data_IF_109363306375
#
_entry.id   IF_109363306375
#
_cell.length_a   1.000
_cell.length_b   1.000
_cell.length_c   1.000
_cell.angle_alpha   90.00
_cell.angle_beta   90.00
_cell.angle_gamma   90.00
#
_symmetry.space_group_name_H-M   'P 1'
#
loop_
_entity.id
_entity.type
_entity.pdbx_description
1 polymer ?
#
# COMPACT_ATOMS: atom_id res chain seq x y z
N UNK A 1 -114.66 63.50 45.32
CA UNK A 1 -113.68 62.91 46.39
C UNK A 1 -113.61 61.47 45.81
N UNK A 2 -111.90 61.08 45.71
CA UNK A 2 -110.90 60.94 45.45
C UNK A 2 -110.51 60.98 44.34
N UNK A 3 -109.92 61.72 43.48
CA UNK A 3 -109.10 62.28 42.74
C UNK A 3 -107.49 61.88 42.71
N UNK A 4 -107.27 60.73 41.88
CA UNK A 4 -106.67 61.57 40.92
C UNK A 4 -106.09 60.60 39.86
N UNK A 5 -106.36 61.09 38.43
CA UNK A 5 -105.85 60.94 37.10
C UNK A 5 -104.78 62.10 36.55
N UNK A 6 -103.60 61.35 36.56
CA UNK A 6 -102.75 61.90 35.18
C UNK A 6 -102.07 60.31 34.22
N UNK A 7 -102.61 60.56 32.91
CA UNK A 7 -101.86 59.58 32.14
C UNK A 7 -100.37 60.40 32.21
N UNK A 8 -99.70 59.53 31.09
CA UNK A 8 -99.17 59.45 29.94
C UNK A 8 -98.22 58.11 29.86
N UNK A 9 -99.11 57.36 28.84
CA UNK A 9 -99.51 58.08 27.33
C UNK A 9 -97.65 57.92 26.44
N UNK A 10 -96.93 56.77 26.43
CA UNK A 10 -96.39 56.37 25.01
C UNK A 10 -96.19 55.16 24.65
N UNK A 11 -97.35 54.30 24.33
CA UNK A 11 -97.41 53.22 23.50
C UNK A 11 -96.72 53.86 22.08
N UNK A 12 -95.70 53.59 21.71
CA UNK A 12 -95.43 53.36 20.26
C UNK A 12 -94.70 51.85 20.07
N UNK A 13 -95.71 50.84 20.08
CA UNK A 13 -95.65 49.71 18.54
C UNK A 13 -94.20 49.89 17.49
N UNK A 14 -93.42 49.34 17.37
CA UNK A 14 -93.23 49.43 15.95
C UNK A 14 -92.72 47.62 16.16
N UNK A 15 -93.24 47.23 15.24
CA UNK A 15 -93.18 46.08 14.75
C UNK A 15 -92.43 46.46 13.09
N UNK A 16 -91.38 46.75 12.76
CA UNK A 16 -90.68 46.50 11.64
C UNK A 16 -89.12 46.39 11.98
N UNK A 17 -89.28 44.54 12.12
CA UNK A 17 -88.72 43.48 11.86
C UNK A 17 -88.43 43.90 10.53
N UNK A 18 -87.65 44.64 9.66
CA UNK A 18 -86.86 44.94 8.27
C UNK A 18 -87.02 43.39 7.78
N UNK A 19 -87.96 42.43 6.96
CA UNK A 19 -87.76 41.46 6.87
C UNK A 19 -86.26 41.36 6.02
N UNK A 20 -85.98 42.06 5.79
CA UNK A 20 -84.63 41.74 4.60
C UNK A 20 -83.38 41.89 5.40
N UNK A 21 -83.36 42.55 6.81
CA UNK A 21 -82.38 42.12 7.83
C UNK A 21 -82.35 40.49 8.37
N UNK A 22 -83.58 40.53 9.31
CA UNK A 22 -83.69 38.90 9.52
C UNK A 22 -83.28 38.01 8.43
N UNK A 23 -83.81 38.00 7.56
CA UNK A 23 -83.29 36.85 6.13
C UNK A 23 -81.47 37.30 5.93
N UNK A 24 -80.88 38.74 5.71
CA UNK A 24 -79.83 38.95 5.67
C UNK A 24 -79.15 37.97 6.87
N UNK A 25 -79.66 38.39 8.05
CA UNK A 25 -78.63 37.91 8.93
C UNK A 25 -78.78 36.37 9.06
N UNK A 26 -79.90 36.01 8.89
CA UNK A 26 -80.20 34.00 8.29
C UNK A 26 -79.02 33.85 7.59
N UNK A 27 -78.76 34.15 6.42
CA UNK A 27 -77.56 34.59 5.38
C UNK A 27 -76.40 34.30 5.69
N UNK A 28 -76.05 35.52 6.36
CA UNK A 28 -74.45 35.42 6.82
C UNK A 28 -74.46 34.50 7.79
N UNK A 29 -75.36 34.17 8.80
CA UNK A 29 -74.99 33.07 9.97
C UNK A 29 -74.75 31.48 9.58
N UNK A 30 -75.60 31.33 7.90
CA UNK A 30 -75.17 30.08 7.35
C UNK A 30 -74.27 30.22 6.58
N UNK A 31 -73.41 31.15 6.09
CA UNK A 31 -72.37 31.69 5.65
C UNK A 31 -70.98 31.19 6.21
N UNK A 32 -71.05 31.90 7.43
CA UNK A 32 -70.37 31.81 8.46
C UNK A 32 -70.15 30.58 9.24
N UNK A 33 -71.44 29.64 9.39
CA UNK A 33 -71.32 28.22 9.72
C UNK A 33 -70.50 27.41 8.57
N UNK A 34 -70.68 27.62 7.33
CA UNK A 34 -69.88 27.04 6.37
C UNK A 34 -68.60 27.20 6.08
N UNK A 35 -68.19 28.79 6.86
CA UNK A 35 -66.83 29.07 6.52
C UNK A 35 -65.63 28.18 7.52
N UNK A 36 -66.86 28.20 8.97
CA UNK A 36 -66.24 27.14 9.75
C UNK A 36 -65.76 26.10 9.41
N UNK A 37 -66.78 25.26 9.21
CA UNK A 37 -66.58 23.77 8.62
C UNK A 37 -65.49 23.28 7.65
N UNK A 38 -65.47 24.49 6.41
CA UNK A 38 -64.31 24.63 5.30
C UNK A 38 -63.01 24.73 6.67
N UNK A 39 -62.88 25.84 7.61
CA UNK A 39 -61.95 26.17 8.37
C UNK A 39 -61.14 25.07 9.14
N UNK A 40 -62.22 23.92 9.66
CA UNK A 40 -62.18 22.87 10.11
C UNK A 40 -61.40 21.58 9.24
N UNK A 41 -61.94 21.59 8.32
CA UNK A 41 -61.22 20.97 7.35
C UNK A 41 -60.28 21.21 6.86
N UNK A 42 -59.93 22.36 6.31
CA UNK A 42 -58.15 23.21 6.08
C UNK A 42 -57.23 22.40 7.33
N UNK A 43 -58.02 22.81 8.61
CA UNK A 43 -56.81 22.64 9.70
C UNK A 43 -56.98 20.93 10.15
N UNK A 44 -57.36 19.88 9.84
CA UNK A 44 -57.16 18.47 9.68
C UNK A 44 -56.17 17.74 8.98
N UNK A 45 -56.66 18.76 7.39
CA UNK A 45 -55.80 18.93 6.25
C UNK A 45 -53.94 18.67 6.44
N UNK A 46 -53.99 20.57 6.76
CA UNK A 46 -52.12 20.44 7.27
C UNK A 46 -52.02 19.85 8.77
N UNK A 47 -52.59 19.16 9.38
CA UNK A 47 -52.36 18.28 10.49
C UNK A 47 -51.84 17.15 9.53
N UNK A 48 -52.83 16.43 8.93
CA UNK A 48 -52.15 15.66 8.41
C UNK A 48 -50.80 15.06 7.18
N UNK A 49 -51.11 16.53 6.41
CA UNK A 49 -49.86 16.74 5.80
C UNK A 49 -48.65 17.15 6.75
N UNK A 50 -48.44 17.59 7.85
CA UNK A 50 -47.14 17.91 8.94
C UNK A 50 -46.94 16.39 9.39
N UNK A 51 -47.97 15.38 9.21
CA UNK A 51 -47.62 14.25 10.34
C UNK A 51 -46.96 13.35 9.08
N UNK A 52 -47.33 13.82 7.51
CA UNK A 52 -46.42 13.16 6.54
C UNK A 52 -45.01 13.56 6.75
N UNK A 53 -44.79 15.05 6.67
CA UNK A 53 -43.76 15.50 6.03
C UNK A 53 -42.63 14.96 7.58
N UNK A 54 -43.07 15.43 8.78
CA UNK A 54 -42.48 14.34 9.87
C UNK A 54 -41.89 13.06 9.44
N UNK A 55 -42.56 12.41 8.95
CA UNK A 55 -42.26 11.38 8.58
C UNK A 55 -41.60 11.01 7.48
N UNK A 56 -41.41 11.64 6.47
CA UNK A 56 -40.38 11.96 5.18
C UNK A 56 -39.30 12.22 5.55
N UNK A 57 -39.17 13.46 6.58
CA UNK A 57 -38.14 14.05 6.97
C UNK A 57 -37.38 12.76 7.64
N UNK A 58 -37.76 12.30 9.01
CA UNK A 58 -37.40 10.70 9.51
C UNK A 58 -36.85 9.67 8.93
N UNK A 59 -37.36 9.83 7.88
CA UNK A 59 -37.03 8.27 6.37
C UNK A 59 -35.93 9.36 6.03
N UNK A 60 -35.91 10.37 5.41
CA UNK A 60 -34.71 11.03 4.86
C UNK A 60 -33.82 10.74 5.46
N UNK A 61 -33.44 11.06 7.21
CA UNK A 61 -32.59 11.21 8.10
C UNK A 61 -32.07 9.56 7.98
N UNK A 62 -32.68 9.01 7.99
CA UNK A 62 -32.42 7.00 8.26
C UNK A 62 -31.48 6.99 7.04
N UNK A 63 -32.06 6.91 5.74
CA UNK A 63 -31.43 7.06 4.40
C UNK A 63 -29.93 7.28 3.99
N UNK A 64 -29.84 8.93 5.19
CA UNK A 64 -28.68 9.51 4.66
C UNK A 64 -27.60 8.50 5.64
N UNK A 65 -28.20 8.48 6.79
CA UNK A 65 -27.14 7.91 7.59
C UNK A 65 -26.62 6.37 6.93
N UNK A 66 -27.88 5.19 6.51
CA UNK A 66 -27.59 3.79 5.82
C UNK A 66 -26.69 4.64 4.81
N UNK A 67 -26.45 5.28 3.58
CA UNK A 67 -25.92 6.26 2.41
C UNK A 67 -24.74 6.13 3.03
N UNK A 68 -24.39 6.64 4.12
CA UNK A 68 -23.13 7.13 4.87
C UNK A 68 -22.23 6.30 5.12
N UNK A 69 -22.79 5.50 6.12
CA UNK A 69 -22.11 3.97 6.20
C UNK A 69 -21.55 2.86 5.26
N UNK A 70 -22.83 2.90 3.88
CA UNK A 70 -22.03 2.34 2.80
C UNK A 70 -20.95 2.88 1.90
N UNK A 71 -21.29 4.56 2.01
CA UNK A 71 -19.82 5.07 1.28
C UNK A 71 -18.70 4.77 2.15
N UNK A 72 -19.04 4.88 3.91
CA UNK A 72 -17.74 4.46 4.50
C UNK A 72 -17.14 3.58 4.21
N UNK A 73 -17.92 2.55 4.23
CA UNK A 73 -18.14 0.77 4.12
C UNK A 73 -16.71 0.86 2.79
N UNK A 74 -17.64 1.14 1.58
CA UNK A 74 -17.56 1.09 0.49
C UNK A 74 -15.90 2.16 0.01
N UNK A 75 -15.34 3.25 0.67
CA UNK A 75 -14.00 3.51 1.17
C UNK A 75 -12.94 2.77 1.61
N UNK A 76 -13.31 2.22 2.65
CA UNK A 76 -12.69 1.25 3.56
C UNK A 76 -12.43 0.16 2.79
N UNK A 77 -13.37 -0.78 1.85
CA UNK A 77 -12.86 -1.88 0.89
C UNK A 77 -12.14 -1.11 -0.36
N UNK A 78 -12.12 -0.24 -0.56
CA UNK A 78 -11.47 0.33 -2.20
C UNK A 78 -10.47 1.03 -2.08
N UNK A 79 -10.00 1.56 -0.63
CA UNK A 79 -8.35 2.17 -0.16
C UNK A 79 -7.77 1.16 -0.15
N UNK A 80 -6.78 1.90 -1.27
CA UNK A 80 -5.54 1.07 -1.48
C UNK A 80 -4.58 1.53 -0.95
N UNK A 81 -4.48 2.72 -0.16
CA UNK A 81 -3.37 3.46 0.43
C UNK A 81 -3.33 2.59 1.58
N UNK A 82 -1.94 2.20 1.94
CA UNK A 82 -1.36 1.43 3.64
C UNK A 82 -1.42 2.71 4.30
N UNK A 83 -1.83 2.37 6.03
CA UNK A 83 -1.56 3.48 7.04
C UNK A 83 -0.29 3.70 7.47
N UNK A 84 -0.23 4.69 7.97
CA UNK A 84 1.37 5.04 8.49
C UNK A 84 1.81 3.95 9.55
N UNK A 85 1.11 3.40 10.14
CA UNK A 85 0.90 1.77 11.30
C UNK A 85 1.36 1.02 10.65
N UNK A 86 1.34 0.80 9.00
CA UNK A 86 1.55 -0.20 8.65
C UNK A 86 2.81 -0.39 7.95
N UNK A 87 3.53 -1.80 8.68
CA UNK A 87 4.84 -2.09 8.32
C UNK A 87 5.20 -2.10 6.81
N UNK A 88 4.21 -2.48 6.03
CA UNK A 88 4.45 -2.24 4.34
C UNK A 88 4.28 -0.89 3.83
N UNK A 89 4.08 0.24 4.57
CA UNK A 89 3.85 1.31 4.16
C UNK A 89 5.36 1.75 3.37
N UNK A 90 5.40 2.82 2.29
CA UNK A 90 6.50 3.38 1.89
C UNK A 90 7.38 3.62 2.47
N UNK A 91 7.20 4.31 3.62
CA UNK A 91 8.05 4.68 4.78
C UNK A 91 9.14 3.91 5.62
N UNK A 92 8.78 2.97 5.93
CA UNK A 92 9.00 1.11 6.58
C UNK A 92 9.75 0.60 5.08
N UNK A 93 9.56 0.71 4.11
CA UNK A 93 10.05 0.02 2.39
C UNK A 93 11.07 0.63 2.70
N UNK A 94 11.30 2.08 2.67
CA UNK A 94 12.71 2.84 2.34
C UNK A 94 13.67 2.75 3.73
N UNK A 95 13.24 2.05 4.68
CA UNK A 95 13.75 2.15 5.95
C UNK A 95 14.58 0.42 5.79
N UNK A 96 13.66 -0.12 5.53
CA UNK A 96 14.23 -1.59 5.53
C UNK A 96 15.17 -1.76 4.31
N UNK A 97 14.93 -0.76 3.40
CA UNK A 97 16.09 -0.67 2.40
C UNK A 97 17.69 -0.39 2.16
N UNK A 98 17.19 0.70 3.54
CA UNK A 98 18.35 1.39 4.46
C UNK A 98 19.39 0.44 5.06
N UNK A 99 17.94 -0.49 5.96
CA UNK A 99 18.87 -1.43 7.04
C UNK A 99 19.39 -2.70 6.05
N UNK A 100 18.82 -2.69 5.22
CA UNK A 100 19.21 -4.09 4.12
C UNK A 100 20.69 -3.41 3.36
N UNK A 101 20.84 -2.27 3.15
CA UNK A 101 22.31 -1.88 2.67
C UNK A 101 23.25 -2.00 3.60
N UNK A 102 23.05 -1.65 4.87
CA UNK A 102 24.07 -1.42 6.17
C UNK A 102 23.63 -2.85 6.40
N UNK A 103 23.01 -3.95 6.09
CA UNK A 103 23.38 -5.23 6.73
C UNK A 103 24.25 -6.10 5.95
N UNK A 104 24.29 -5.82 4.38
CA UNK A 104 25.32 -6.45 3.24
C UNK A 104 26.72 -5.57 3.40
N UNK A 105 26.70 -4.65 3.83
CA UNK A 105 27.78 -3.85 4.41
C UNK A 105 28.44 -4.23 5.77
N UNK A 106 28.22 -4.83 6.61
CA UNK A 106 28.65 -5.80 7.22
C UNK A 106 28.87 -6.76 7.12
N UNK A 107 28.06 -7.35 6.40
CA UNK A 107 28.69 -8.66 5.60
C UNK A 107 29.77 -9.30 4.56
N UNK A 108 29.83 -7.84 4.33
CA UNK A 108 31.44 -7.36 2.96
C UNK A 108 32.40 -6.94 3.82
N UNK A 109 32.20 -6.12 4.67
CA UNK A 109 33.42 -4.56 4.99
C UNK A 109 34.09 -5.27 6.65
N UNK A 110 33.90 -6.49 6.75
CA UNK A 110 34.74 -6.73 7.79
C UNK A 110 36.02 -7.42 7.40
N UNK A 111 36.89 -6.89 5.88
CA UNK A 111 37.88 -6.24 5.48
C UNK A 111 38.82 -5.66 6.31
N UNK A 112 38.74 -5.51 7.83
CA UNK A 112 39.79 -4.39 8.42
C UNK A 112 40.08 -5.55 9.28
N UNK A 113 41.23 -6.04 8.73
CA UNK A 113 42.80 -7.03 9.80
C UNK A 113 42.09 -8.11 9.29
N UNK A 114 43.20 -9.28 9.12
CA UNK A 114 43.61 -10.53 8.35
C UNK A 114 42.17 -11.18 7.89
N UNK A 115 41.65 -10.35 6.48
CA UNK A 115 40.66 -10.88 5.63
C UNK A 115 41.91 -10.93 4.14
N UNK A 116 41.75 -12.23 3.36
CA UNK A 116 42.62 -12.48 2.58
C UNK A 116 41.35 -12.18 1.14
N UNK A 117 41.99 -11.90 0.26
CA UNK A 117 41.29 -11.49 -1.39
C UNK A 117 41.96 -12.52 -2.44
N UNK A 118 40.92 -13.33 -2.72
CA UNK A 118 41.10 -13.61 -3.79
C UNK A 118 40.89 -13.16 -4.92
N UNK A 119 42.13 -12.18 -5.55
CA UNK A 119 42.33 -11.42 -6.90
C UNK A 119 41.62 -12.16 -8.09
N UNK A 120 42.21 -13.84 -8.24
CA UNK A 120 42.20 -14.20 -9.54
C UNK A 120 40.33 -14.19 -9.39
N UNK A 121 39.71 -15.04 -8.42
CA UNK A 121 38.18 -15.15 -8.65
C UNK A 121 37.50 -13.61 -8.51
N UNK A 122 38.02 -12.25 -8.12
CA UNK A 122 37.57 -10.99 -8.33
C UNK A 122 37.15 -10.66 -9.58
N UNK A 123 38.69 -10.51 -10.33
CA UNK A 123 38.94 -10.37 -11.52
C UNK A 123 37.83 -11.08 -12.58
N UNK A 124 37.24 -12.50 -12.36
CA UNK A 124 36.52 -12.87 -12.93
C UNK A 124 35.30 -12.53 -13.00
N UNK A 125 35.22 -12.72 -11.20
CA UNK A 125 33.67 -11.93 -10.77
C UNK A 125 32.96 -10.61 -11.59
N UNK A 126 34.20 -10.04 -12.00
CA UNK A 126 34.19 -7.90 -12.32
C UNK A 126 34.07 -8.70 -14.06
N UNK A 127 34.73 -9.04 -14.48
CA UNK A 127 34.07 -9.44 -15.90
C UNK A 127 32.59 -10.21 -16.18
N UNK A 128 32.41 -11.02 -15.30
CA UNK A 128 30.30 -11.24 -15.36
C UNK A 128 30.01 -9.50 -15.28
N UNK A 129 29.79 -8.84 -14.77
CA UNK A 129 29.71 -7.21 -14.76
C UNK A 129 29.92 -5.71 -16.07
N UNK A 130 31.28 -7.07 -17.07
CA UNK A 130 31.51 -6.18 -18.02
C UNK A 130 32.60 -4.89 -17.59
N UNK A 131 32.95 -5.03 -16.50
CA UNK A 131 33.70 -4.25 -15.75
C UNK A 131 35.34 -4.51 -17.04
N UNK A 132 36.10 -3.78 -17.39
CA UNK A 132 37.52 -3.36 -17.16
C UNK A 132 38.64 -2.96 -16.13
N UNK A 133 38.22 -2.57 -15.19
CA UNK A 133 38.48 -2.26 -14.29
C UNK A 133 39.60 -3.59 -14.10
N UNK A 134 41.03 -3.06 -13.07
CA UNK A 134 42.05 -3.99 -12.75
C UNK A 134 42.16 -4.05 -11.22
N UNK A 135 41.51 -5.64 -10.71
CA UNK A 135 41.45 -5.25 -9.09
C UNK A 135 42.66 -5.72 -8.48
N UNK A 136 43.01 -4.45 -7.77
CA UNK A 136 44.09 -4.75 -6.67
C UNK A 136 43.84 -4.73 -5.30
N UNK A 137 44.62 -5.58 -4.27
CA UNK A 137 44.59 -5.20 -2.72
C UNK A 137 44.18 -4.02 -1.67
N UNK A 138 44.33 -3.10 -2.84
CA UNK A 138 43.65 -1.46 -2.16
C UNK A 138 42.70 -0.91 -2.84
N UNK A 139 42.30 -1.39 -3.71
CA UNK A 139 40.75 -1.35 -4.32
C UNK A 139 39.64 -1.68 -3.26
N UNK A 140 39.81 -1.22 -2.22
CA UNK A 140 38.29 -1.97 -1.53
C UNK A 140 37.38 -1.97 -1.34
N UNK A 141 37.15 -0.37 -1.78
CA UNK A 141 36.12 -0.12 -2.55
C UNK A 141 35.38 -0.94 -3.46
N UNK A 142 35.86 -1.11 -4.37
CA UNK A 142 35.49 -1.86 -5.73
C UNK A 142 35.08 -3.49 -5.25
N UNK A 143 35.98 -3.89 -4.66
CA UNK A 143 35.65 -5.21 -3.88
C UNK A 143 34.83 -5.21 -3.41
N UNK A 144 34.24 -4.75 -1.96
CA UNK A 144 33.11 -4.42 -1.45
C UNK A 144 31.94 -4.17 -2.58
N UNK A 145 31.79 -3.44 -3.69
CA UNK A 145 30.54 -3.57 -4.45
C UNK A 145 30.25 -4.42 -5.23
N UNK A 146 31.45 -5.34 -5.44
CA UNK A 146 31.23 -5.96 -6.15
C UNK A 146 30.71 -7.12 -6.04
N UNK A 147 31.74 -7.26 -4.35
CA UNK A 147 30.70 -8.85 -3.54
C UNK A 147 29.32 -8.32 -3.21
N UNK A 148 28.65 -6.94 -2.56
CA UNK A 148 27.66 -6.72 -2.61
C UNK A 148 26.40 -7.09 -3.64
N UNK A 149 26.64 -6.37 -4.88
CA UNK A 149 25.89 -7.53 -6.37
C UNK A 149 25.63 -8.07 -6.22
N UNK A 150 27.30 -8.95 -5.96
CA UNK A 150 26.98 -10.62 -6.28
C UNK A 150 26.06 -11.41 -4.98
N UNK A 151 25.87 -11.08 -4.18
CA UNK A 151 25.54 -11.36 -2.66
C UNK A 151 24.23 -11.59 -3.13
N UNK A 152 23.37 -10.37 -3.50
CA UNK A 152 22.27 -10.08 -4.24
C UNK A 152 21.94 -11.08 -5.38
N UNK A 153 22.57 -11.23 -6.06
CA UNK A 153 22.14 -11.48 -7.37
C UNK A 153 22.18 -13.30 -7.32
N UNK A 154 23.36 -13.90 -6.06
CA UNK A 154 23.49 -15.28 -5.77
C UNK A 154 22.00 -15.23 -5.21
N UNK A 155 21.64 -14.61 -3.99
CA UNK A 155 19.66 -14.81 -3.56
C UNK A 155 18.46 -14.63 -4.37
N UNK A 156 18.73 -13.90 -5.52
CA UNK A 156 17.66 -13.88 -6.47
C UNK A 156 18.01 -15.19 -7.05
N UNK A 157 18.98 -15.95 -7.61
CA UNK A 157 18.87 -17.04 -8.07
C UNK A 157 18.17 -18.09 -7.31
N UNK A 158 18.18 -18.45 -5.99
CA UNK A 158 17.99 -18.67 -4.52
C UNK A 158 16.23 -19.03 -4.89
N UNK A 159 15.83 -17.48 -4.69
CA UNK A 159 14.57 -16.94 -5.01
C UNK A 159 14.02 -17.61 -6.35
N UNK A 160 14.49 -17.24 -7.01
CA UNK A 160 13.85 -17.82 -8.68
C UNK A 160 13.53 -18.91 -8.51
N UNK A 161 14.63 -20.08 -8.03
CA UNK A 161 14.20 -21.40 -7.76
C UNK A 161 13.18 -21.70 -6.41
N UNK A 162 13.37 -21.10 -5.73
CA UNK A 162 12.24 -21.50 -5.00
C UNK A 162 11.04 -21.09 -5.13
N UNK A 163 10.71 -19.88 -6.13
CA UNK A 163 9.25 -19.21 -6.24
C UNK A 163 8.48 -20.11 -7.61
N UNK A 164 9.93 -20.66 -8.84
CA UNK A 164 9.18 -21.27 -9.78
C UNK A 164 8.44 -22.09 -9.61
N UNK A 165 7.38 -21.97 -10.30
CA UNK A 165 6.12 -22.83 -10.62
C UNK A 165 6.65 -24.36 -10.86
N UNK A 166 7.50 -24.69 -11.35
CA UNK A 166 7.69 -25.99 -11.96
C UNK A 166 8.43 -26.80 -10.59
N UNK A 167 8.89 -26.17 -9.62
CA UNK A 167 9.39 -26.69 -8.27
C UNK A 167 8.08 -26.85 -7.21
N UNK A 168 6.55 -26.50 -7.80
CA UNK A 168 5.79 -26.94 -6.71
C UNK A 168 5.78 -28.05 -6.07
N UNK A 169 6.23 -28.89 -6.93
CA UNK A 169 5.91 -30.62 -6.48
C UNK A 169 7.00 -30.86 -5.47
N UNK A 170 7.94 -29.91 -5.52
CA UNK A 170 9.44 -30.51 -4.57
C UNK A 170 9.12 -30.14 -3.20
N UNK A 171 8.28 -29.04 -2.41
CA UNK A 171 7.73 -28.66 -1.87
C UNK A 171 6.58 -29.10 -1.13
N UNK A 172 6.37 -29.32 0.18
CA UNK A 172 5.38 -29.49 1.29
C UNK A 172 4.44 -28.19 0.64
N UNK A 173 3.19 -28.40 0.65
CA UNK A 173 2.27 -27.09 0.84
C UNK A 173 1.76 -26.72 1.93
N UNK A 174 1.59 -27.50 2.63
CA UNK A 174 1.29 -27.06 4.25
C UNK A 174 2.65 -27.03 5.25
N UNK A 175 3.87 -26.67 4.61
CA UNK A 175 4.91 -26.87 5.25
C UNK A 175 5.90 -25.95 4.71
N UNK A 176 7.16 -26.66 4.10
CA UNK A 176 8.29 -26.12 3.71
C UNK A 176 8.53 -25.36 2.37
N UNK A 177 7.00 -25.11 1.65
CA UNK A 177 6.81 -24.60 0.40
C UNK A 177 5.48 -23.05 0.36
N UNK A 178 5.50 -23.47 1.65
CA UNK A 178 3.77 -22.72 2.06
C UNK A 178 3.67 -20.98 1.24
N UNK A 179 5.26 -20.65 1.10
CA UNK A 179 5.34 -19.32 0.66
C UNK A 179 5.13 -19.14 -1.01
N UNK A 180 6.04 -20.58 -1.65
CA UNK A 180 5.61 -20.83 -3.12
C UNK A 180 4.44 -21.22 -3.60
N UNK A 181 3.90 -22.11 -2.82
CA UNK A 181 2.28 -22.11 -2.85
C UNK A 181 1.71 -21.00 -3.19
N UNK A 182 1.67 -20.35 -1.87
CA UNK A 182 0.57 -18.97 -2.01
C UNK A 182 0.84 -18.12 -3.01
N UNK A 183 2.41 -17.87 -3.04
CA UNK A 183 3.12 -16.78 -4.12
C UNK A 183 2.21 -17.37 -5.63
N UNK A 184 2.20 -18.51 -5.92
CA UNK A 184 1.68 -18.90 -7.30
C UNK A 184 0.49 -18.59 -7.22
N UNK A 185 -0.45 -19.40 -6.23
CA UNK A 185 -1.91 -19.41 -6.58
C UNK A 185 -2.06 -17.79 -7.02
N UNK A 186 -1.84 -17.18 -5.95
CA UNK A 186 -1.94 -15.61 -6.11
C UNK A 186 -1.69 -15.21 -6.80
N UNK A 187 -0.66 -15.35 -8.14
CA UNK A 187 -0.04 -14.92 -9.23
C UNK A 187 -1.54 -15.24 -10.31
N UNK A 188 -2.20 -16.61 -10.09
CA UNK A 188 -3.09 -17.01 -10.94
C UNK A 188 -4.53 -16.35 -10.42
N UNK A 189 -4.61 -16.21 -8.95
CA UNK A 189 -6.03 -15.65 -8.76
C UNK A 189 -6.12 -13.98 -9.06
N UNK A 190 -4.72 -13.17 -9.33
CA UNK A 190 -4.29 -12.40 -10.11
C UNK A 190 -5.06 -11.80 -11.50
N UNK A 191 -4.40 -12.73 -12.60
CA UNK A 191 -5.23 -13.03 -13.85
C UNK A 191 -6.46 -12.87 -13.83
N UNK A 192 -7.23 -13.93 -12.82
CA UNK A 192 -8.19 -13.89 -12.53
C UNK A 192 -9.48 -13.20 -12.68
N UNK A 193 -8.82 -12.49 -11.42
CA UNK A 193 -9.69 -10.87 -11.29
C UNK A 193 -9.76 -9.85 -11.94
N UNK A 194 -8.09 -9.81 -12.94
CA UNK A 194 -8.19 -8.87 -14.07
C UNK A 194 -8.89 -9.03 -15.17
N UNK A 195 -8.88 -10.67 -15.29
CA UNK A 195 -10.46 -11.11 -16.42
C UNK A 195 -11.71 -10.62 -16.32
N UNK A 196 -12.00 -10.40 -14.71
CA UNK A 196 -13.31 -10.69 -14.50
C UNK A 196 -13.62 -8.93 -14.48
N UNK A 197 -12.91 -8.46 -14.13
CA UNK A 197 -12.66 -6.67 -14.16
C UNK A 197 -12.54 -5.87 -15.31
N UNK A 198 -11.95 -6.65 -16.43
CA UNK A 198 -11.65 -6.28 -17.90
C UNK A 198 -12.85 -6.44 -18.74
N UNK A 199 -13.18 -8.09 -18.80
CA UNK A 199 -13.77 -8.84 -20.04
C UNK A 199 -15.60 -8.77 -19.46
N UNK A 200 -15.99 -8.46 -18.23
CA UNK A 200 -17.29 -8.64 -18.06
C UNK A 200 -18.23 -7.46 -17.74
N UNK A 201 -19.62 -6.86 -17.78
CA UNK A 201 -20.29 -5.46 -17.80
C UNK A 201 -20.39 -5.63 -16.16
N UNK A 202 -20.34 -4.56 -15.66
CA UNK A 202 -20.04 -4.02 -14.51
C UNK A 202 -19.28 -2.82 -14.32
N UNK A 203 -19.27 -1.85 -13.87
CA UNK A 203 -19.13 -0.77 -13.01
C UNK A 203 -18.74 -0.19 -11.34
N UNK A 204 -18.66 -1.47 -10.91
CA UNK A 204 -18.29 -1.32 -9.29
C UNK A 204 -16.71 -1.86 -8.92
N UNK A 205 -16.44 -0.75 -8.16
CA UNK A 205 -15.21 -0.11 -7.98
C UNK A 205 -15.07 -1.20 -6.87
N UNK A 206 -15.32 -2.26 -6.44
CA UNK A 206 -14.71 -3.19 -5.67
C UNK A 206 -13.83 -4.78 -6.73
N UNK A 207 -14.65 -4.47 -7.51
CA UNK A 207 -13.89 -5.91 -9.10
C UNK A 207 -12.88 -4.82 -9.45
N UNK A 208 -12.89 -3.37 -9.63
CA UNK A 208 -11.48 -3.10 -10.17
C UNK A 208 -10.23 -2.93 -9.42
N UNK A 209 -10.52 -2.93 -8.34
CA UNK A 209 -9.40 -2.95 -7.30
C UNK A 209 -8.80 -3.94 -6.91
N UNK A 210 -10.15 -5.62 -6.80
CA UNK A 210 -9.61 -6.16 -6.35
C UNK A 210 -8.29 -7.46 -6.41
N UNK A 211 -7.80 -7.18 -7.89
CA UNK A 211 -6.43 -7.81 -8.11
C UNK A 211 -5.35 -7.09 -7.43
N UNK A 212 -5.40 -5.54 -7.13
CA UNK A 212 -4.89 -5.00 -6.53
C UNK A 212 -4.44 -4.94 -4.98
N UNK A 213 -5.45 -5.01 -4.66
CA UNK A 213 -6.01 -5.51 -2.68
C UNK A 213 -5.49 -7.14 -3.23
N UNK A 214 -5.81 -7.97 -3.74
CA UNK A 214 -5.27 -9.44 -3.30
C UNK A 214 -3.53 -9.81 -3.26
N UNK A 215 -3.13 -8.88 -4.21
CA UNK A 215 -1.75 -8.72 -4.22
C UNK A 215 -1.27 -7.82 -3.23
N UNK A 216 -1.82 -6.76 -2.27
CA UNK A 216 -1.25 -6.10 -1.49
C UNK A 216 -1.49 -7.16 -0.15
N UNK A 217 -2.91 -7.61 0.17
CA UNK A 217 -2.66 -8.43 1.92
C UNK A 217 -1.89 -9.81 1.52
N UNK A 218 -1.83 -10.66 -0.11
CA UNK A 218 -0.91 -11.62 0.20
C UNK A 218 0.42 -11.16 0.52
N UNK A 219 0.84 -10.34 -0.05
CA UNK A 219 2.57 -10.13 -0.25
C UNK A 219 3.00 -9.34 1.25
N UNK A 220 1.83 -8.65 1.83
CA UNK A 220 1.85 -8.14 3.32
C UNK A 220 2.02 -9.60 4.19
N UNK A 221 1.07 -10.74 4.36
CA UNK A 221 1.29 -11.14 4.81
C UNK A 221 2.41 -12.67 5.17
N UNK A 222 3.10 -12.82 3.39
CA UNK A 222 4.24 -13.23 2.95
C UNK A 222 5.73 -12.59 3.59
N UNK A 223 5.61 -10.58 3.49
CA UNK A 223 6.83 -10.16 3.48
C UNK A 223 6.65 -10.15 5.18
N UNK A 224 5.65 -9.86 5.87
CA UNK A 224 5.84 -10.23 7.37
C UNK A 224 6.17 -11.66 8.30
N UNK A 225 5.53 -12.74 7.41
CA UNK A 225 6.00 -14.15 8.12
C UNK A 225 6.43 -15.25 7.38
N UNK A 226 6.18 -14.81 5.92
CA UNK A 226 6.77 -16.36 4.93
C UNK A 226 8.25 -16.81 5.57
N UNK A 227 9.11 -15.95 6.09
CA UNK A 227 10.80 -16.55 6.15
C UNK A 227 10.98 -16.60 7.80
N UNK A 228 9.89 -16.15 8.36
CA UNK A 228 10.06 -16.15 10.05
C UNK A 228 10.07 -18.07 10.46
N UNK A 229 10.71 -17.90 11.78
CA UNK A 229 11.33 -19.51 12.23
C UNK A 229 9.83 -19.79 12.80
N UNK A 230 9.98 -21.21 12.04
CA UNK A 230 9.02 -22.31 11.82
C UNK A 230 8.71 -22.48 13.62
N UNK A 231 7.44 -22.54 14.21
CA UNK A 231 6.72 -23.12 15.34
C UNK A 231 6.09 -24.33 15.34
N UNK A 232 7.06 -25.64 16.20
CA UNK A 232 6.45 -26.93 15.76
C UNK A 232 4.89 -26.98 17.12
N UNK A 233 4.41 -27.97 17.13
CA UNK A 233 3.15 -28.59 17.82
C UNK A 233 3.46 -28.59 19.16
N UNK A 234 4.96 -28.35 20.01
CA UNK A 234 5.32 -28.66 20.90
C UNK A 234 5.95 -26.74 21.47
N UNK A 235 5.48 -26.03 20.71
CA UNK A 235 6.40 -24.70 20.78
C UNK A 235 7.39 -23.97 20.56
N UNK A 236 8.27 -25.26 20.37
CA UNK A 236 9.51 -25.19 20.16
C UNK A 236 10.18 -24.54 18.72
N UNK A 237 10.78 -23.49 18.22
CA UNK A 237 11.04 -22.72 16.84
C UNK A 237 12.37 -23.30 16.55
N UNK A 238 12.28 -23.69 15.01
CA UNK A 238 13.20 -23.65 13.94
C UNK A 238 13.53 -22.66 13.19
N UNK A 239 14.83 -22.92 12.30
CA UNK A 239 15.27 -22.25 11.29
C UNK A 239 14.12 -22.08 10.10
N UNK A 240 13.66 -21.79 9.22
CA UNK A 240 13.07 -21.54 8.33
C UNK A 240 13.76 -22.36 7.37
N UNK A 241 13.44 -23.63 6.38
CA UNK A 241 14.14 -24.34 5.70
C UNK A 241 14.70 -23.84 3.97
N UNK A 242 13.96 -23.22 4.10
CA UNK A 242 14.82 -22.35 2.69
C UNK A 242 16.37 -21.47 3.40
N UNK A 243 16.44 -20.36 4.30
CA UNK A 243 17.07 -20.18 4.90
C UNK A 243 18.37 -20.67 5.28
N UNK A 244 17.98 -21.72 6.00
CA UNK A 244 18.93 -22.98 6.50
C UNK A 244 19.42 -23.37 5.43
N UNK A 245 18.76 -23.86 4.65
CA UNK A 245 19.71 -24.14 3.30
C UNK A 245 20.56 -23.34 2.64
N UNK A 246 20.28 -22.37 2.14
CA UNK A 246 21.20 -21.33 1.41
C UNK A 246 22.11 -20.74 2.38
N UNK A 247 21.70 -20.48 3.58
CA UNK A 247 22.83 -19.51 4.21
C UNK A 247 24.38 -20.33 4.38
N UNK A 248 24.40 -21.50 4.44
CA UNK A 248 25.48 -22.40 4.14
C UNK A 248 26.05 -22.28 2.35
N UNK A 249 24.85 -21.99 1.59
CA UNK A 249 25.74 -22.00 0.40
C UNK A 249 26.28 -20.57 -0.29
N UNK A 250 25.52 -19.44 0.43
CA UNK A 250 26.00 -18.00 0.16
C UNK A 250 27.16 -18.29 1.29
N UNK A 251 27.69 -18.72 2.09
CA UNK A 251 28.65 -18.39 3.07
C UNK A 251 29.76 -18.89 2.33
N UNK A 252 29.49 -19.78 1.82
CA UNK A 252 30.78 -20.85 0.88
C UNK A 252 30.86 -19.76 -0.33
N UNK A 253 29.85 -19.45 -1.37
CA UNK A 253 29.93 -19.24 -2.42
C UNK A 253 30.82 -17.76 -2.52
N UNK A 254 30.72 -16.97 -1.54
CA UNK A 254 31.63 -15.87 -0.86
C UNK A 254 32.92 -16.12 -0.73
N UNK A 255 32.96 -17.19 0.38
CA UNK A 255 33.79 -17.12 0.73
C UNK A 255 35.06 -17.82 -0.27
N UNK A 256 34.50 -17.82 -1.66
CA UNK A 256 35.73 -18.30 -3.07
C UNK A 256 36.41 -16.89 -3.11
N UNK A 257 35.58 -15.97 -2.99
CA UNK A 257 36.48 -14.37 -3.12
C UNK A 257 36.71 -13.55 -2.41
N UNK A 258 36.42 -14.19 -0.56
CA UNK A 258 37.63 -13.94 0.45
C UNK A 258 37.49 -15.04 1.33
N UNK A 259 38.47 -14.88 2.53
CA UNK A 259 38.87 -15.87 3.17
C UNK A 259 39.17 -15.24 4.66
N UNK A 260 38.17 -15.14 5.51
CA UNK A 260 38.60 -14.88 6.95
C UNK A 260 39.26 -15.73 7.82
N UNK A 261 40.54 -15.26 8.53
CA UNK A 261 41.21 -16.29 8.93
C UNK A 261 40.75 -16.16 10.63
N UNK A 262 39.86 -15.17 11.06
CA UNK A 262 39.56 -15.04 12.36
C UNK A 262 38.43 -16.12 12.55
N UNK A 263 38.09 -17.24 13.50
CA UNK A 263 37.18 -17.75 13.34
C UNK A 263 36.15 -17.26 14.31
N UNK A 264 36.11 -16.24 15.21
CA UNK A 264 35.16 -15.63 15.94
C UNK A 264 34.50 -14.66 15.08
N UNK A 265 34.96 -14.24 14.37
CA UNK A 265 34.80 -13.08 13.42
C UNK A 265 33.97 -13.60 12.06
N UNK A 266 34.50 -14.78 11.77
CA UNK A 266 34.20 -15.78 10.70
C UNK A 266 32.91 -16.47 10.97
N UNK A 267 32.55 -16.64 12.32
CA UNK A 267 31.20 -16.95 12.82
C UNK A 267 30.74 -15.77 12.57
N UNK A 268 30.71 -14.39 13.59
CA UNK A 268 29.89 -13.33 13.49
C UNK A 268 29.62 -12.80 12.27
N UNK A 269 30.08 -12.96 11.27
CA UNK A 269 29.42 -12.35 9.33
C UNK A 269 29.00 -14.10 8.99
N UNK A 270 29.31 -15.30 9.21
CA UNK A 270 28.74 -16.19 8.30
C UNK A 270 27.25 -16.18 8.99
N UNK A 271 27.02 -15.42 10.14
CA UNK A 271 25.71 -15.84 11.20
C UNK A 271 24.80 -15.03 10.59
N UNK A 272 25.27 -13.35 9.68
CA UNK A 272 24.20 -12.80 9.01
C UNK A 272 24.03 -13.41 7.92
N UNK A 273 24.60 -14.05 7.04
CA UNK A 273 24.15 -14.84 5.64
C UNK A 273 22.36 -15.17 5.86
N UNK A 274 21.99 -15.70 6.51
CA UNK A 274 20.31 -16.26 6.98
C UNK A 274 19.53 -14.50 7.14
N UNK A 275 19.75 -13.68 7.81
CA UNK A 275 18.73 -12.71 7.88
C UNK A 275 19.12 -12.16 6.39
N UNK A 276 20.15 -11.68 6.05
CA UNK A 276 20.49 -10.78 4.19
C UNK A 276 19.52 -11.79 3.68
N UNK A 277 19.57 -13.13 3.60
CA UNK A 277 18.99 -14.10 2.55
C UNK A 277 17.11 -13.67 2.76
N UNK A 278 16.73 -14.11 3.99
CA UNK A 278 15.84 -13.16 4.34
C UNK A 278 14.89 -12.14 4.05
N UNK A 279 16.05 -10.99 4.35
CA UNK A 279 15.71 -9.47 3.42
C UNK A 279 15.56 -9.03 2.24
N UNK A 280 16.48 -9.84 1.40
CA UNK A 280 16.29 -9.67 0.06
C UNK A 280 15.43 -10.32 -0.70
N UNK A 281 14.91 -11.50 -0.62
CA UNK A 281 13.93 -12.43 -0.86
C UNK A 281 12.74 -11.88 0.04
N UNK A 282 12.37 -11.11 1.01
CA UNK A 282 11.43 -10.66 1.38
C UNK A 282 10.73 -8.86 0.84
N UNK A 283 11.98 -8.54 0.66
CA UNK A 283 12.18 -6.87 -0.06
C UNK A 283 11.53 -7.40 -1.77
N UNK A 284 12.16 -8.30 -2.57
CA UNK A 284 12.56 -8.04 -3.60
C UNK A 284 11.36 -9.09 -4.47
N UNK A 285 10.66 -9.69 -3.54
CA UNK A 285 9.04 -10.70 -3.51
C UNK A 285 8.65 -10.47 -3.44
N UNK A 286 8.31 -9.78 -2.29
CA UNK A 286 6.89 -9.10 -1.43
C UNK A 286 6.56 -7.96 -1.73
N UNK A 287 7.61 -7.09 -0.86
CA UNK A 287 7.51 -5.81 -0.45
C UNK A 287 7.57 -4.90 -1.13
N UNK A 288 8.11 -5.08 -2.26
CA UNK A 288 7.66 -4.17 -3.63
C UNK A 288 6.92 -3.99 -4.28
N UNK A 289 6.18 -5.25 -4.13
CA UNK A 289 4.91 -5.76 -5.07
C UNK A 289 3.59 -5.45 -3.94
N UNK A 290 3.76 -4.82 -2.76
CA UNK A 290 2.57 -4.46 -1.41
C UNK A 290 2.50 -3.12 -1.88
N UNK A 291 3.84 -2.58 -2.75
CA UNK A 291 3.37 -0.86 -3.20
C UNK A 291 2.20 -0.67 -4.04
N UNK A 292 1.52 0.43 -4.62
CA UNK A 292 0.45 0.81 -5.34
C UNK A 292 0.90 2.09 -6.09
N UNK A 293 1.61 2.34 -7.44
CA UNK A 293 1.90 1.37 -7.92
C UNK A 293 2.94 0.63 -7.92
N UNK A 294 2.87 -0.83 -8.77
CA UNK A 294 3.91 -1.45 -8.09
C UNK A 294 5.10 -0.82 -8.06
N UNK A 295 5.90 -1.22 -7.00
CA UNK A 295 7.75 -0.70 -6.88
C UNK A 295 8.43 -1.88 -8.15
N UNK A 296 9.65 -0.95 -8.71
CA UNK A 296 10.35 -1.30 -9.12
C UNK A 296 11.58 -1.52 -8.64
N UNK A 297 12.50 -2.11 -8.89
CA UNK A 297 14.30 -2.27 -8.81
C UNK A 297 15.00 -2.10 -10.11
N UNK A 298 15.74 -1.12 -10.56
CA UNK A 298 16.41 -0.88 -11.49
C UNK A 298 18.32 -0.99 -11.54
N UNK A 299 18.53 -1.93 -12.11
CA UNK A 299 20.27 -1.89 -11.78
C UNK A 299 20.84 -0.57 -13.19
N UNK A 300 21.68 -0.30 -13.33
CA UNK A 300 22.63 0.47 -14.06
C UNK A 300 23.57 -0.07 -14.68
N UNK A 301 23.88 -0.17 -15.77
CA UNK A 301 24.80 -1.12 -16.87
C UNK A 301 25.98 0.10 -16.46
N UNK A 302 27.46 -0.93 -16.87
CA UNK A 302 28.60 -0.58 -17.34
C UNK A 302 28.61 0.16 -18.40
N UNK A 303 29.25 1.68 -17.87
CA UNK A 303 29.59 2.63 -18.35
C UNK A 303 27.96 3.50 -18.98
N UNK A 304 27.40 3.22 -18.02
CA UNK A 304 25.91 4.43 -18.13
C UNK A 304 26.66 5.54 -17.16
N UNK A 305 26.36 6.77 -18.03
CA UNK A 305 26.29 8.20 -17.33
C UNK A 305 25.53 8.43 -16.15
N UNK A 306 26.43 8.82 -15.19
CA UNK A 306 26.30 9.26 -13.77
C UNK A 306 24.75 10.42 -13.89
N UNK A 307 23.54 9.56 -13.34
CA UNK A 307 22.85 10.49 -12.64
C UNK A 307 22.24 10.71 -11.45
N UNK A 308 22.79 11.87 -10.67
CA UNK A 308 22.61 12.28 -8.76
C UNK A 308 21.03 12.19 -9.04
N UNK A 309 20.10 12.12 -9.86
CA UNK A 309 18.90 12.41 -9.26
C UNK A 309 18.32 11.16 -8.98
N UNK A 310 18.79 9.80 -9.07
CA UNK A 310 18.61 8.62 -8.73
C UNK A 310 19.84 7.65 -8.48
N UNK A 311 21.02 8.37 -8.42
CA UNK A 311 21.92 7.34 -8.37
C UNK A 311 23.36 8.43 -6.99
N UNK A 312 23.51 7.20 -6.06
CA UNK A 312 24.30 7.80 -5.04
C UNK A 312 25.98 7.22 -5.06
N UNK A 313 26.92 7.66 -4.76
CA UNK A 313 28.12 6.95 -4.69
C UNK A 313 29.50 8.13 -4.54
N UNK A 314 30.45 8.20 -4.19
CA UNK A 314 31.25 8.61 -4.21
C UNK A 314 32.02 9.58 -5.09
N UNK A 315 31.13 10.98 -5.33
CA UNK A 315 31.88 11.61 -6.48
C UNK A 315 32.09 13.39 -6.29
N UNK A 316 32.37 13.95 -6.31
CA UNK A 316 31.97 15.23 -6.52
C UNK A 316 31.38 16.00 -7.71
N UNK A 317 30.18 16.97 -7.26
CA UNK A 317 29.34 17.19 -8.31
C UNK A 317 29.94 17.67 -9.47
N UNK A 318 31.22 18.22 -9.39
CA UNK A 318 32.05 18.95 -10.49
C UNK A 318 32.60 17.84 -11.86
N UNK A 319 32.66 16.70 -10.91
CA UNK A 319 33.67 15.12 -11.57
C UNK A 319 32.31 14.31 -12.48
N UNK A 320 31.14 15.01 -11.91
CA UNK A 320 30.07 13.68 -13.05
C UNK A 320 29.85 13.64 -14.01
N UNK A 321 30.74 14.61 -14.70
CA UNK A 321 30.19 14.62 -16.45
C UNK A 321 31.65 13.20 -17.27
N UNK A 322 32.81 13.89 -16.42
CA UNK A 322 34.29 12.53 -16.26
C UNK A 322 33.70 10.99 -15.85
N UNK A 323 32.79 10.44 -15.39
CA UNK A 323 33.02 9.68 -14.81
C UNK A 323 31.13 9.23 -15.06
N UNK A 324 31.23 7.49 -15.43
CA UNK A 324 30.46 6.72 -15.11
C UNK A 324 30.10 5.59 -14.57
N UNK A 325 28.99 4.60 -14.60
CA UNK A 325 29.02 3.31 -13.71
C UNK A 325 30.42 2.79 -14.30
N UNK A 326 30.86 1.76 -13.41
CA UNK A 326 31.85 0.52 -13.26
C UNK A 326 31.15 -0.35 -13.14
N UNK A 327 30.48 -0.32 -11.55
CA UNK A 327 29.46 -1.20 -11.05
C UNK A 327 28.44 -0.09 -10.37
N UNK A 328 26.93 -0.80 -10.57
CA UNK A 328 25.80 -0.53 -10.11
C UNK A 328 25.96 -1.68 -8.82
N UNK A 329 26.44 -1.57 -7.71
CA UNK A 329 26.19 -2.79 -6.31
C UNK A 329 24.54 -3.06 -5.62
N UNK A 330 23.73 -1.44 -5.53
CA UNK A 330 22.82 -1.69 -5.15
C UNK A 330 21.26 -1.01 -6.11
N UNK A 331 20.52 -1.63 -6.30
CA UNK A 331 19.47 -1.00 -7.66
C UNK A 331 18.76 0.11 -6.68
N UNK A 332 17.89 0.62 -8.08
CA UNK A 332 17.26 2.00 -7.45
C UNK A 332 16.17 0.94 -7.41
N UNK A 333 14.98 1.97 -6.29
CA UNK A 333 13.74 1.41 -5.89
C UNK A 333 13.14 2.93 -6.12
N UNK A 334 11.95 2.47 -7.35
CA UNK A 334 10.88 3.38 -7.47
C UNK A 334 10.16 3.19 -8.28
N UNK A 335 8.90 3.95 -8.12
CA UNK A 335 7.65 3.63 -8.44
C UNK A 335 7.43 4.35 -9.77
N UNK A 336 6.91 3.75 -10.98
CA UNK A 336 6.46 5.12 -12.19
C UNK A 336 8.36 5.22 -13.07
N UNK A 337 9.14 4.59 -12.73
CA UNK A 337 10.31 5.05 -13.38
C UNK A 337 9.89 5.91 -14.47
N UNK A 338 9.68 5.63 -15.58
CA UNK A 338 9.56 5.61 -16.78
C UNK A 338 8.83 6.94 -16.96
N UNK A 339 7.70 7.51 -16.50
CA UNK A 339 7.19 8.38 -16.26
C UNK A 339 7.63 9.37 -15.23
N UNK A 340 8.19 10.31 -15.40
CA UNK A 340 9.26 11.81 -15.26
C UNK A 340 8.29 12.33 -14.44
N UNK A 341 6.56 12.51 -14.71
CA UNK A 341 5.55 13.43 -13.98
C UNK A 341 5.32 12.29 -12.32
N UNK A 342 5.31 11.16 -12.66
CA UNK A 342 4.47 10.63 -11.66
C UNK A 342 5.64 9.48 -11.12
N UNK A 343 6.99 10.03 -10.91
CA UNK A 343 8.34 9.02 -10.56
C UNK A 343 7.87 9.37 -9.09
N UNK A 344 8.54 8.01 -8.53
CA UNK A 344 8.53 8.27 -6.96
C UNK A 344 10.10 7.25 -6.80
N UNK A 345 11.06 8.26 -6.12
CA UNK A 345 12.11 7.64 -5.82
C UNK A 345 12.04 7.01 -4.35
N UNK A 346 12.23 5.78 -3.91
CA UNK A 346 11.98 5.15 -2.69
C UNK A 346 13.83 5.84 -1.91
N UNK A 347 14.46 4.91 -2.68
CA UNK A 347 15.96 5.02 -2.71
C UNK A 347 16.94 4.86 -3.59
N UNK A 348 17.84 5.84 -4.39
CA UNK A 348 18.74 5.62 -5.04
C UNK A 348 19.74 4.68 -5.45
N UNK A 349 20.03 4.45 -6.18
CA UNK A 349 21.07 3.28 -6.72
C UNK A 349 22.32 3.49 -6.21
N UNK A 350 22.82 2.69 -5.92
CA UNK A 350 24.30 2.59 -5.21
C UNK A 350 25.16 2.30 -6.53
N UNK A 351 26.27 2.97 -6.69
CA UNK A 351 27.14 3.14 -7.80
C UNK A 351 28.82 2.79 -7.44
N UNK A 352 29.37 2.31 -7.90
CA UNK A 352 31.02 2.41 -7.89
C UNK A 352 30.88 3.15 -9.22
N UNK A 353 32.43 4.44 -9.29
CA UNK A 353 32.15 4.80 -10.50
C UNK A 353 33.85 4.61 -10.90
N UNK A 354 33.61 4.85 -12.38
CA UNK A 354 35.21 5.40 -13.34
C UNK A 354 35.60 5.95 -14.12
N UNK A 355 36.25 6.86 -14.32
CA UNK A 355 36.64 7.88 -14.65
C UNK A 355 36.22 7.28 -16.07
N UNK A 356 35.47 8.08 -17.53
CA UNK A 356 35.58 7.91 -18.68
C UNK A 356 36.86 7.52 -19.31
N UNK A 357 37.86 6.65 -20.10
CA UNK A 357 38.46 6.44 -21.04
C UNK A 357 38.32 7.55 -21.74
N UNK A 358 38.85 8.86 -22.01
CA UNK A 358 39.41 9.49 -23.08
C UNK A 358 40.41 8.86 -24.20
N UNK A 359 39.85 8.55 -25.31
CA UNK A 359 40.06 8.25 -26.38
C UNK A 359 41.31 8.85 -26.74
#
# INVERSE_FOLDING_TARGET
>A
MASFTRQNDNSITDDNENPGLKESYKKLSNEHEKLKKQLEEQINLNIKKDNIIQELERKNTELRDEASKYQSALGAATNLQLSDSDTNNPVALKNDVLRLQDLLEDYITTCKGNVEININEMQKLLTKYKSNSVITKDQKPLIKALLQRHVIEEIFEYGEKYFDFNNLQIYNEYGSGTETYLYNRTCDLLQLAEVIAEKRDGVDDITSVLPIRLRQEVFAALGNRGFNRIIAKTGTTYPHEFINGYQDILNREIGKYRKLKDPEKKREIEDLAGEIIRKVVTLFWFRLGVQEPIAEYIWFDYNDNINPSYMEGKWEIDEIDDIVVDICYFPLIAQNFDDKSKRQIYTPARIFHKTKQTC
#
